data_IF_699704829190
#
_entry.id   IF_699704829190
#
_cell.length_a   1.000
_cell.length_b   1.000
_cell.length_c   1.000
_cell.angle_alpha   90.00
_cell.angle_beta   90.00
_cell.angle_gamma   90.00
#
_symmetry.space_group_name_H-M   'P 1'
#
loop_
_entity.id
_entity.type
_entity.pdbx_description
1 polymer ?
#
# COMPACT_ATOMS: atom_id res chain seq x y z
N UNK A 1 0.19 -10.19 3.28
CA UNK A 1 0.40 -8.81 2.10
C UNK A 1 1.74 -7.75 3.42
N UNK A 2 2.52 -7.56 2.45
CA UNK A 2 3.70 -6.90 3.07
C UNK A 2 3.74 -5.36 2.44
N UNK A 3 3.36 -4.65 3.09
CA UNK A 3 4.17 -2.94 2.72
C UNK A 3 5.49 -2.68 3.05
N UNK A 4 6.01 -2.05 2.26
CA UNK A 4 7.46 -1.47 2.08
C UNK A 4 7.87 -1.11 3.49
N UNK A 5 7.20 -0.28 4.48
CA UNK A 5 7.65 0.45 5.66
C UNK A 5 6.27 0.49 6.42
N UNK A 6 6.43 1.14 7.56
CA UNK A 6 5.12 1.37 8.44
C UNK A 6 4.22 2.34 7.82
N UNK A 7 4.30 2.75 7.05
CA UNK A 7 3.26 3.93 6.27
C UNK A 7 2.16 3.08 5.72
N UNK A 8 2.72 2.00 5.04
CA UNK A 8 2.18 0.75 4.21
C UNK A 8 1.62 -0.32 5.13
N UNK A 9 2.01 -0.23 6.08
CA UNK A 9 1.39 -1.57 6.96
C UNK A 9 0.23 -0.40 7.47
N UNK A 10 -0.14 0.48 8.24
CA UNK A 10 -0.52 1.00 8.50
C UNK A 10 -2.03 1.36 7.94
N UNK A 11 -1.65 1.91 6.77
CA UNK A 11 -2.79 2.05 5.90
C UNK A 11 -3.45 0.54 5.58
N UNK A 12 -2.77 0.16 5.20
CA UNK A 12 -3.43 -1.58 5.09
C UNK A 12 -4.03 -2.24 6.20
N UNK A 13 -3.59 -1.86 7.74
CA UNK A 13 -4.48 -2.59 8.83
C UNK A 13 -5.33 -1.40 9.04
N UNK A 14 -5.37 -0.26 8.29
CA UNK A 14 -6.58 0.19 8.10
C UNK A 14 -7.82 0.20 7.20
N UNK A 15 -7.54 -0.46 5.94
CA UNK A 15 -7.93 -0.90 5.00
C UNK A 15 -8.85 -2.19 5.51
N UNK A 16 -7.73 -3.51 6.14
CA UNK A 16 -8.64 -4.60 6.33
C UNK A 16 -9.52 -4.31 7.40
N UNK A 17 -9.01 -3.65 8.50
CA UNK A 17 -9.89 -3.00 9.64
C UNK A 17 -11.80 -3.01 9.30
N UNK A 18 -11.63 -1.77 8.15
CA UNK A 18 -13.26 -1.46 7.17
C UNK A 18 -13.28 -2.99 6.13
N UNK A 19 -12.95 -2.88 5.37
CA UNK A 19 -13.29 -4.38 3.89
C UNK A 19 -13.01 -5.81 4.25
N UNK A 20 -12.09 -6.24 5.07
CA UNK A 20 -12.25 -7.71 5.44
C UNK A 20 -13.36 -8.31 6.02
N UNK A 21 -14.30 -7.81 6.85
CA UNK A 21 -15.31 -8.07 8.01
C UNK A 21 -16.14 -8.75 7.30
N UNK A 22 -16.86 -10.05 7.37
CA UNK A 22 -17.11 -10.81 6.58
C UNK A 22 -17.10 -10.92 5.00
N UNK A 23 -15.61 -10.72 4.97
CA UNK A 23 -15.10 -10.54 3.06
C UNK A 23 -15.33 -12.62 2.76
N UNK A 24 -14.96 -13.47 3.78
CA UNK A 24 -14.39 -14.64 3.87
C UNK A 24 -13.42 -14.85 3.51
N UNK A 25 -12.34 -13.44 3.46
CA UNK A 25 -11.17 -13.82 3.72
C UNK A 25 -10.05 -13.58 4.81
N UNK A 26 -9.19 -14.09 5.21
CA UNK A 26 -8.79 -13.68 6.38
C UNK A 26 -7.30 -13.20 5.59
N UNK A 27 -7.23 -11.59 5.97
CA UNK A 27 -5.42 -10.86 5.61
C UNK A 27 -4.53 -10.72 6.35
N UNK A 28 -3.66 -11.15 6.32
CA UNK A 28 -2.27 -11.12 7.01
C UNK A 28 -1.45 -9.80 6.53
N UNK A 29 -1.33 -9.16 7.25
CA UNK A 29 -0.42 -7.38 6.57
C UNK A 29 1.26 -8.02 7.84
N UNK A 30 2.14 -7.33 7.14
CA UNK A 30 3.49 -7.53 7.63
C UNK A 30 4.02 -6.36 7.25
N UNK A 31 5.32 -5.84 7.84
CA UNK A 31 5.86 -5.02 7.64
C UNK A 31 7.31 -5.67 6.34
N UNK A 32 8.11 -4.79 5.68
CA UNK A 32 8.87 -5.40 4.87
C UNK A 32 9.65 -4.98 5.30
N UNK A 33 9.95 -3.85 6.42
CA UNK A 33 11.24 -3.36 7.21
C UNK A 33 12.02 -2.49 6.25
N UNK A 34 11.18 -1.83 5.02
CA UNK A 34 11.56 -1.25 4.25
C UNK A 34 13.35 -1.18 3.20
N UNK A 35 13.67 -0.33 2.47
CA UNK A 35 14.98 -1.40 1.92
C UNK A 35 15.18 -1.63 0.78
N UNK A 36 15.59 -2.55 0.13
CA UNK A 36 15.33 -3.01 -1.27
C UNK A 36 14.43 -3.67 -1.87
N UNK A 37 13.67 -3.36 -2.97
CA UNK A 37 12.05 -3.81 -3.38
C UNK A 37 11.88 -5.23 -3.31
N UNK A 38 13.29 -6.30 -3.74
CA UNK A 38 13.59 -7.36 -4.14
C UNK A 38 13.54 -8.05 -2.48
N UNK A 39 14.09 -7.42 -1.88
CA UNK A 39 13.85 -8.29 -0.26
C UNK A 39 13.17 -7.88 0.21
N UNK A 40 12.15 -7.38 0.27
CA UNK A 40 10.37 -7.58 0.33
C UNK A 40 9.51 -8.57 0.01
N UNK A 41 9.42 -8.78 -1.27
CA UNK A 41 9.61 -9.42 -1.98
C UNK A 41 9.96 -11.35 -1.51
N UNK A 42 10.76 -11.28 -1.45
CA UNK A 42 12.05 -12.61 -0.84
C UNK A 42 11.13 -12.83 0.82
N UNK A 43 11.32 -11.79 1.65
CA UNK A 43 10.37 -11.48 2.87
C UNK A 43 9.14 -12.36 2.72
N UNK A 44 8.05 -12.09 1.60
CA UNK A 44 6.69 -12.15 1.73
C UNK A 44 6.42 -13.46 0.94
N UNK A 45 7.45 -14.04 -0.17
CA UNK A 45 7.73 -15.48 -0.18
C UNK A 45 7.70 -16.19 0.67
N UNK A 46 9.00 -15.84 1.90
CA UNK A 46 9.34 -16.66 2.93
C UNK A 46 8.90 -16.83 4.46
N UNK A 47 7.74 -15.82 4.40
CA UNK A 47 6.72 -15.90 5.22
C UNK A 47 6.19 -17.18 5.63
N UNK A 48 6.29 -17.63 7.00
CA UNK A 48 5.48 -18.84 6.92
C UNK A 48 3.77 -19.03 7.23
N UNK A 49 2.97 -20.00 6.73
CA UNK A 49 1.61 -19.97 6.67
C UNK A 49 1.40 -20.36 4.91
N UNK A 50 0.24 -20.82 5.03
CA UNK A 50 -0.59 -21.66 3.56
C UNK A 50 -1.51 -20.73 3.28
N UNK A 51 -0.42 -19.68 2.63
CA UNK A 51 -1.56 -17.86 2.11
C UNK A 51 -2.01 -18.46 0.64
N UNK A 52 -3.06 -18.74 0.26
CA UNK A 52 -3.63 -18.65 -0.90
C UNK A 52 -2.55 -17.73 -2.03
N UNK A 53 -2.60 -16.44 -1.53
CA UNK A 53 -1.67 -15.94 -2.35
C UNK A 53 -0.98 -14.48 -1.41
N UNK A 54 0.27 -14.09 -2.07
CA UNK A 54 1.58 -13.53 -1.33
C UNK A 54 1.87 -12.19 -2.44
N UNK A 55 1.46 -10.89 -1.33
CA UNK A 55 1.52 -9.69 -1.85
C UNK A 55 2.12 -9.06 -1.54
N UNK A 56 2.72 -7.93 -2.22
CA UNK A 56 3.65 -6.90 -1.77
C UNK A 56 3.14 -5.75 -2.09
N UNK A 57 3.36 -4.57 -1.68
CA UNK A 57 2.94 -3.35 -2.34
C UNK A 57 4.24 -2.70 -1.92
N UNK A 58 4.87 -1.55 -2.87
CA UNK A 58 5.83 -1.25 -3.45
C UNK A 58 5.53 0.13 -3.70
N UNK A 59 6.54 0.90 -3.45
CA UNK A 59 6.54 2.50 -4.27
C UNK A 59 7.49 2.64 -5.11
N UNK A 60 6.83 3.08 -6.44
CA UNK A 60 8.02 2.84 -7.88
C UNK A 60 8.42 4.33 -8.16
N UNK A 61 9.41 4.58 -7.15
CA UNK A 61 10.18 5.77 -7.18
C UNK A 61 11.40 5.32 -6.71
N UNK A 62 11.87 3.90 -6.73
CA UNK A 62 13.54 3.60 -6.79
C UNK A 62 14.06 3.53 -8.46
N UNK A 63 15.32 3.49 -8.13
CA UNK A 63 15.77 2.98 -9.44
C UNK A 63 15.21 1.71 -10.51
N UNK A 64 15.51 2.09 -11.89
CA UNK A 64 14.32 0.81 -12.62
C UNK A 64 14.99 0.18 -12.59
N UNK A 65 16.25 -0.54 -12.72
CA UNK A 65 16.86 -1.81 -11.86
C UNK A 65 16.47 -2.70 -11.12
N UNK A 66 16.18 -1.82 -9.86
CA UNK A 66 16.11 -2.28 -8.69
C UNK A 66 14.88 -3.02 -8.52
N UNK A 67 13.74 -2.24 -9.50
CA UNK A 67 12.26 -2.12 -9.63
C UNK A 67 12.06 -3.66 -10.45
N UNK A 68 12.97 -3.99 -11.47
CA UNK A 68 12.69 -5.02 -12.66
C UNK A 68 13.35 -5.91 -11.92
N UNK A 69 14.39 -6.03 -10.79
CA UNK A 69 14.94 -7.36 -9.68
C UNK A 69 14.18 -7.39 -9.32
N UNK A 70 13.06 -6.75 -8.38
CA UNK A 70 11.65 -7.12 -7.47
C UNK A 70 10.70 -7.91 -8.78
N UNK A 71 10.50 -7.64 -10.15
CA UNK A 71 9.23 -7.66 -10.54
C UNK A 71 9.83 -9.45 -11.51
N UNK A 72 11.32 -9.80 -11.58
CA UNK A 72 11.71 -10.98 -12.18
C UNK A 72 11.50 -12.30 -10.38
N UNK A 73 12.27 -11.45 -9.69
CA UNK A 73 11.72 -12.48 -8.43
C UNK A 73 10.83 -12.80 -7.62
N UNK A 74 9.56 -11.79 -7.78
CA UNK A 74 8.05 -11.85 -7.78
C UNK A 74 7.50 -12.76 -8.51
N UNK A 75 7.90 -12.70 -10.01
CA UNK A 75 7.57 -13.91 -10.90
C UNK A 75 8.13 -15.27 -10.37
N UNK A 76 8.70 -15.32 -9.82
CA UNK A 76 10.18 -16.22 -10.09
C UNK A 76 9.24 -17.02 -8.92
N UNK A 77 8.69 -16.30 -7.50
CA UNK A 77 8.09 -16.79 -6.43
C UNK A 77 6.79 -16.77 -6.11
N UNK A 78 6.18 -16.31 -7.07
CA UNK A 78 4.31 -15.61 -7.56
C UNK A 78 4.18 -15.63 -6.11
N UNK A 79 4.91 -14.42 -6.23
CA UNK A 79 4.55 -13.30 -5.25
C UNK A 79 3.79 -12.01 -6.28
N UNK A 80 2.91 -11.42 -6.23
CA UNK A 80 2.02 -9.97 -6.45
C UNK A 80 2.58 -8.99 -6.02
N UNK A 81 2.73 -8.35 -7.42
CA UNK A 81 3.22 -6.36 -6.71
C UNK A 81 2.04 -6.02 -7.01
N UNK A 82 1.88 -4.98 -6.09
CA UNK A 82 1.07 -4.16 -5.99
C UNK A 82 2.20 -2.77 -6.07
N UNK A 83 2.30 -1.79 -6.81
CA UNK A 83 2.78 -0.61 -7.18
C UNK A 83 2.12 0.51 -7.03
N UNK A 84 2.94 1.50 -5.30
CA UNK A 84 1.96 2.68 -5.83
C UNK A 84 3.18 4.18 -6.65
N UNK A 85 2.23 4.97 -7.72
CA UNK A 85 2.80 5.37 -8.26
C UNK A 85 2.58 7.10 -7.67
N UNK A 86 3.94 7.73 -7.72
CA UNK A 86 5.10 7.40 -7.66
C UNK A 86 5.40 6.69 -6.03
N UNK A 87 4.61 6.74 -5.08
CA UNK A 87 4.85 6.14 -3.84
C UNK A 87 3.14 6.33 -3.11
N UNK A 88 3.38 6.05 -1.89
CA UNK A 88 2.06 5.35 -1.17
C UNK A 88 1.65 7.07 -0.76
N UNK A 89 2.18 8.25 -0.63
CA UNK A 89 2.27 9.54 -0.10
C UNK A 89 0.76 10.09 -1.69
N UNK A 90 1.35 10.01 -2.50
CA UNK A 90 0.45 9.85 -3.91
C UNK A 90 -0.52 9.50 -3.61
N UNK A 91 -1.10 8.38 -3.65
CA UNK A 91 -2.02 7.22 -3.14
C UNK A 91 -2.85 7.74 -2.39
N UNK A 92 -2.15 8.16 -1.13
CA UNK A 92 -3.41 9.23 -0.22
C UNK A 92 -3.42 10.48 -0.07
N UNK A 93 -2.71 11.46 -0.92
CA UNK A 93 -3.47 12.61 -1.76
C UNK A 93 -3.95 12.59 -2.45
N UNK A 94 -4.50 11.35 -3.18
CA UNK A 94 -4.66 11.59 -4.22
C UNK A 94 -6.65 11.16 -3.87
N UNK A 95 -6.62 10.46 -3.02
CA UNK A 95 -7.82 9.78 -2.34
C UNK A 95 -8.31 10.88 -1.65
N UNK A 96 -7.42 11.84 -0.56
CA UNK A 96 -8.06 13.36 0.37
C UNK A 96 -7.99 14.52 -0.61
N UNK A 97 -7.51 14.51 -1.78
CA UNK A 97 -7.98 15.48 -3.38
C UNK A 97 -8.14 15.12 -4.33
N UNK A 98 -9.72 14.62 -4.09
CA UNK A 98 -10.53 14.44 -5.38
C UNK A 98 -10.01 14.99 -6.43
N UNK A 99 -10.08 14.49 -7.54
CA UNK A 99 -9.46 14.75 -9.06
C UNK A 99 -8.26 15.46 -9.10
N UNK A 100 -7.45 15.27 -7.90
CA UNK A 100 -6.27 15.53 -8.32
C UNK A 100 -5.08 13.78 -8.31
N UNK A 101 -4.61 14.13 -9.67
CA UNK A 101 -3.44 13.04 -9.97
C UNK A 101 -1.84 13.57 -9.55
N UNK A 102 -1.31 12.74 -8.41
CA UNK A 102 -0.09 13.12 -8.41
C UNK A 102 1.16 11.94 -8.35
N UNK A 103 0.56 10.83 -9.29
CA UNK A 103 1.73 10.09 -10.06
C UNK A 103 2.63 10.72 -10.86
N UNK A 104 2.57 12.09 -11.18
CA UNK A 104 3.96 12.91 -11.99
C UNK A 104 4.70 12.95 -10.94
N UNK A 105 4.40 13.46 -10.10
CA UNK A 105 4.84 14.40 -8.62
C UNK A 105 6.30 13.61 -8.38
N UNK A 106 7.10 13.96 -7.25
CA UNK A 106 8.08 13.02 -7.12
C UNK A 106 7.80 12.58 -5.31
N UNK A 107 8.14 11.70 -5.27
CA UNK A 107 7.97 10.98 -4.15
C UNK A 107 8.12 11.85 -2.43
N UNK A 108 9.26 12.47 -2.64
CA UNK A 108 9.73 13.56 -1.94
C UNK A 108 8.56 14.54 -1.52
N UNK A 109 8.37 14.91 -2.51
CA UNK A 109 7.33 16.16 -2.88
C UNK A 109 6.10 15.40 -1.85
N UNK A 110 5.30 14.23 -2.52
CA UNK A 110 4.09 14.07 -2.34
C UNK A 110 4.58 13.25 -0.53
N UNK A 111 5.44 12.53 -0.18
CA UNK A 111 5.83 12.93 1.28
C UNK A 111 5.63 14.05 2.26
N UNK A 112 6.19 15.34 1.81
CA UNK A 112 6.65 16.82 2.48
C UNK A 112 5.32 17.24 1.77
N UNK A 113 4.11 17.01 1.53
CA UNK A 113 2.96 17.57 1.14
C UNK A 113 1.97 17.28 2.50
N UNK A 114 2.23 15.42 2.19
CA UNK A 114 1.16 14.68 3.08
C UNK A 114 1.39 14.76 4.91
N UNK A 115 2.87 14.89 4.82
CA UNK A 115 3.24 15.12 6.16
C UNK A 115 2.78 16.68 6.82
N UNK A 116 3.06 17.98 6.30
CA UNK A 116 2.46 18.90 6.42
C UNK A 116 1.04 19.62 6.42
N UNK A 117 0.33 18.66 5.39
CA UNK A 117 -1.15 19.47 5.57
C UNK A 117 -1.95 18.02 6.31
N UNK A 118 -1.67 16.73 6.29
CA UNK A 118 -2.83 15.87 6.81
C UNK A 118 -2.26 14.75 8.28
N UNK A 119 -0.87 14.63 8.40
CA UNK A 119 -0.65 13.91 8.59
C UNK A 119 0.94 13.83 9.16
N UNK A 120 1.40 14.35 10.09
CA UNK A 120 3.17 14.33 11.37
C UNK A 120 3.75 13.57 10.89
N UNK A 121 4.60 12.89 10.47
CA UNK A 121 5.80 12.08 10.29
C UNK A 121 5.78 11.02 11.29
N UNK A 122 5.60 11.71 12.70
CA UNK A 122 5.34 10.75 13.82
C UNK A 122 4.28 10.18 14.13
N UNK A 123 2.81 10.51 13.47
CA UNK A 123 2.31 10.05 13.46
C UNK A 123 1.48 8.90 12.32
N UNK A 124 2.41 8.76 11.63
CA UNK A 124 2.48 8.23 10.44
C UNK A 124 2.73 6.17 10.57
N UNK A 125 2.69 6.24 12.48
CA UNK A 125 3.00 4.58 12.44
C UNK A 125 1.89 4.61 13.75
N UNK A 126 0.59 5.82 13.88
CA UNK A 126 -0.66 5.31 14.72
C UNK A 126 -1.90 4.84 13.86
N UNK A 127 -1.71 3.70 14.09
CA UNK A 127 -3.76 3.15 13.07
C UNK A 127 -4.51 4.15 13.41
N UNK A 128 -4.66 4.76 14.45
CA UNK A 128 -6.25 5.72 14.87
C UNK A 128 -5.76 7.27 13.77
N UNK A 129 -4.71 8.00 13.39
CA UNK A 129 -4.91 8.64 12.56
C UNK A 129 -4.58 8.80 11.20
N UNK A 130 -4.98 7.25 11.16
CA UNK A 130 -5.21 6.71 9.57
C UNK A 130 -6.73 6.51 9.61
N UNK A 131 -7.24 6.44 10.57
CA UNK A 131 -8.93 6.00 11.15
C UNK A 131 -9.23 7.44 10.83
N UNK A 132 -8.50 8.77 11.68
CA UNK A 132 -8.98 10.09 11.52
C UNK A 132 -9.49 10.14 10.06
N UNK A 133 -8.48 10.38 9.27
CA UNK A 133 -8.07 10.97 8.24
C UNK A 133 -9.14 10.24 7.17
N UNK A 134 -8.97 8.71 7.07
CA UNK A 134 -9.22 8.28 6.20
C UNK A 134 -10.39 7.29 6.41
N UNK A 135 -11.48 8.37 6.70
CA UNK A 135 -12.96 7.48 7.14
C UNK A 135 -13.37 6.02 6.04
N UNK A 136 -14.37 5.45 6.21
CA UNK A 136 -14.86 4.27 4.74
C UNK A 136 -15.78 5.03 3.88
N UNK A 137 -16.41 5.77 4.16
CA UNK A 137 -16.69 7.13 3.38
C UNK A 137 -16.16 7.50 2.66
N UNK A 138 -15.01 8.86 2.77
CA UNK A 138 -13.95 9.16 2.26
C UNK A 138 -13.32 7.82 0.63
N UNK A 139 -13.33 6.86 1.60
CA UNK A 139 -12.24 5.39 0.67
C UNK A 139 -13.60 5.45 -0.51
N UNK A 140 -14.99 4.81 0.14
CA UNK A 140 -15.16 4.05 -0.89
C UNK A 140 -16.36 5.33 -1.84
N UNK A 141 -16.10 6.78 -1.77
CA UNK A 141 -16.26 7.41 -2.43
C UNK A 141 -15.11 8.03 -3.94
N UNK A 142 -13.88 7.50 -3.47
CA UNK A 142 -12.55 7.51 -4.44
C UNK A 142 -12.39 6.20 -4.77
N UNK A 143 -12.99 4.73 -4.82
CA UNK A 143 -12.32 3.70 -4.44
C UNK A 143 -12.36 3.26 -6.01
N UNK A 144 -13.34 4.35 -6.97
CA UNK A 144 -13.60 3.61 -8.41
C UNK A 144 -12.74 4.78 -9.39
N UNK A 145 -11.95 5.82 -8.50
CA UNK A 145 -11.30 6.90 -9.14
C UNK A 145 -10.00 6.48 -9.23
N UNK A 146 -9.53 5.91 -8.12
CA UNK A 146 -8.07 5.68 -7.72
C UNK A 146 -7.62 3.66 -7.77
N UNK A 147 -7.09 3.51 -9.38
CA UNK A 147 -6.91 2.16 -9.35
C UNK A 147 -5.96 1.19 -8.43
N UNK A 148 -5.28 2.30 -7.74
CA UNK A 148 -3.99 1.74 -6.59
C UNK A 148 -4.96 1.22 -5.44
N UNK A 149 -5.82 2.37 -5.00
CA UNK A 149 -7.27 2.31 -3.53
C UNK A 149 -7.99 1.26 -4.18
N UNK A 150 -8.24 1.07 -5.28
CA UNK A 150 -9.25 -0.12 -6.01
C UNK A 150 -8.83 -1.51 -5.23
N UNK A 151 -7.82 -1.66 -6.26
CA UNK A 151 -6.82 -3.67 -6.22
C UNK A 151 -6.82 -3.47 -4.37
N UNK A 152 -6.43 -2.51 -3.20
CA UNK A 152 -6.16 -2.71 -2.34
C UNK A 152 -7.10 -3.48 -1.82
N UNK A 153 -8.74 -2.66 -2.34
CA UNK A 153 -9.88 -2.79 -1.68
C UNK A 153 -10.00 -4.21 -1.82
N UNK A 154 -10.38 -4.61 -3.04
CA UNK A 154 -11.09 -5.48 -3.86
C UNK A 154 -9.48 -7.00 -3.32
N UNK A 155 -8.31 -6.62 -2.79
CA UNK A 155 -7.53 -7.19 -1.75
C UNK A 155 -7.95 -7.91 -0.81
N UNK A 156 -9.12 -7.17 -0.02
CA UNK A 156 -9.24 -7.20 1.24
C UNK A 156 -10.82 -7.87 1.34
N UNK A 157 -11.55 -7.28 0.14
CA UNK A 157 -12.61 -7.95 0.20
C UNK A 157 -12.78 -9.74 -0.46
N UNK A 158 -11.33 -10.27 -1.24
CA UNK A 158 -11.12 -11.58 -1.47
C UNK A 158 -11.65 -11.86 -3.36
N UNK A 159 -11.81 -10.13 -3.78
CA UNK A 159 -12.42 -9.77 -5.54
C UNK A 159 -10.89 -10.25 -5.98
N UNK A 160 -10.99 -11.03 -7.02
CA UNK A 160 -9.60 -10.80 -7.63
C UNK A 160 -10.36 -11.03 -8.83
#
# INVERSE_FOLDING_TARGET
MYGEGLGEEMFLRHLRSLYAHNSGVSVTIRNGKGGNPKSVVINAANEPGDFEKRIVILDNDKDKKEMDQARVEAKKKSVAILENSPCLESTLLSILRTEQNFSTKKSAWCKNEFELNYMDKKKRIELEEYKKVFSKQILDGQKDKILELKALINLMEGKL
#
